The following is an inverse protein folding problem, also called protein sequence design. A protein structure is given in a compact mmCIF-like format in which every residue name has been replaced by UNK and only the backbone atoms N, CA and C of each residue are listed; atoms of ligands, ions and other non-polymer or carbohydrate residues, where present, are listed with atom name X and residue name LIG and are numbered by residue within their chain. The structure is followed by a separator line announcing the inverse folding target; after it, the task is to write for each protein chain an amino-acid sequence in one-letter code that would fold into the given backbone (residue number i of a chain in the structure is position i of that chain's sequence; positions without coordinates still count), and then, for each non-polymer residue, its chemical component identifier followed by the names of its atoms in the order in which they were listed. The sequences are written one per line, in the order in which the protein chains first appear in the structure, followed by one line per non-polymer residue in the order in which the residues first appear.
data_IF_191366759997
#
_entry.id   IF_191366759997
#
_cell.length_a   1.000
_cell.length_b   1.000
_cell.length_c   1.000
_cell.angle_alpha   90.00
_cell.angle_beta   90.00
_cell.angle_gamma   90.00
#
_symmetry.space_group_name_H-M   'P 1'
#
loop_
_entity.id
_entity.type
_entity.pdbx_description
1 polymer ?
#
# COMPACT_ATOMS: atom_id res chain seq x y z
N UNK A 1 -1.78 34.38 8.38
CA UNK A 1 -2.19 33.22 7.09
C UNK A 1 -1.13 32.04 7.00
N UNK A 2 -1.06 31.38 7.66
CA UNK A 2 -0.34 29.98 7.56
C UNK A 2 -0.37 29.41 5.87
N UNK A 3 0.57 29.82 5.05
CA UNK A 3 0.61 28.98 3.62
C UNK A 3 0.96 28.15 4.30
N UNK A 4 -0.34 26.77 4.39
CA UNK A 4 0.20 25.24 4.36
C UNK A 4 0.61 24.94 2.78
N UNK A 5 2.06 25.28 2.52
CA UNK A 5 2.58 24.74 1.49
C UNK A 5 1.81 22.92 1.71
N UNK A 6 1.56 23.04 1.13
CA UNK A 6 1.16 20.81 1.20
C UNK A 6 1.98 20.67 0.36
N UNK A 7 3.48 20.35 1.39
CA UNK A 7 4.28 19.62 1.08
C UNK A 7 3.75 18.51 0.84
N UNK A 8 4.36 17.82 -0.78
CA UNK A 8 3.60 16.77 -1.48
C UNK A 8 5.10 15.51 -0.83
N UNK A 9 4.61 15.33 0.19
CA UNK A 9 5.93 14.14 1.55
C UNK A 9 5.68 13.42 -0.28
N UNK A 10 7.30 13.79 0.09
CA UNK A 10 8.36 12.67 -1.03
C UNK A 10 7.95 10.95 -0.75
N UNK A 11 7.22 10.30 -1.13
CA UNK A 11 7.29 8.98 -0.41
C UNK A 11 8.18 8.42 -1.49
N UNK A 12 9.29 7.13 -1.04
CA UNK A 12 9.73 6.31 -1.57
C UNK A 12 9.24 5.32 -2.83
N UNK A 13 9.81 4.90 -3.66
CA UNK A 13 9.11 3.93 -4.11
C UNK A 13 8.00 2.42 -3.45
N UNK A 14 9.18 2.16 -2.24
CA UNK A 14 8.35 1.04 -1.69
C UNK A 14 6.92 1.38 -0.55
N UNK A 15 7.31 2.57 -0.14
CA UNK A 15 5.97 3.31 0.93
C UNK A 15 5.00 3.18 -0.42
N UNK A 16 5.46 4.17 -1.69
CA UNK A 16 4.34 4.22 -2.46
C UNK A 16 3.37 3.02 -2.98
N UNK A 17 4.50 1.55 -3.19
CA UNK A 17 3.61 0.61 -3.30
C UNK A 17 2.70 -0.28 -1.84
N UNK A 18 3.37 0.08 -0.64
CA UNK A 18 2.76 -0.01 0.17
C UNK A 18 1.39 0.98 0.68
N UNK A 19 1.56 1.85 -0.02
CA UNK A 19 -0.13 2.84 0.31
C UNK A 19 -0.82 2.23 -0.79
N UNK A 20 -0.36 1.59 -1.96
CA UNK A 20 -1.47 1.33 -2.92
C UNK A 20 -1.80 -0.38 -2.20
N UNK A 21 -0.80 -1.27 -1.98
CA UNK A 21 -1.62 -2.66 -0.89
C UNK A 21 -2.48 -2.26 0.32
N UNK A 22 -2.47 -1.46 0.72
CA UNK A 22 -2.82 -0.81 2.15
C UNK A 22 -4.56 -0.54 1.54
N UNK A 23 -4.32 0.19 0.38
CA UNK A 23 -5.85 0.47 -0.04
C UNK A 23 -6.68 -0.29 -0.57
N UNK A 24 -5.73 -1.35 -1.27
CA UNK A 24 -6.26 -2.61 -1.48
C UNK A 24 -7.02 -3.45 -0.63
N UNK A 25 -6.36 -3.86 0.52
CA UNK A 25 -6.67 -4.35 2.03
C UNK A 25 -8.06 -3.43 2.85
N UNK A 26 -8.13 -2.23 3.04
CA UNK A 26 -8.64 -1.53 3.18
C UNK A 26 -10.51 -1.77 2.85
N UNK A 27 -10.08 -1.76 1.38
CA UNK A 27 -11.08 -1.81 0.42
C UNK A 27 -11.95 -2.98 0.18
N UNK A 28 -11.32 -4.39 0.47
CA UNK A 28 -11.72 -5.56 0.87
C UNK A 28 -12.64 -5.59 2.40
N UNK A 29 -11.76 -4.91 3.30
CA UNK A 29 -12.41 -5.12 4.86
C UNK A 29 -13.37 -4.43 4.50
N UNK A 30 -13.90 -3.39 3.83
CA UNK A 30 -14.87 -2.66 3.46
C UNK A 30 -15.96 -3.37 2.86
N UNK A 31 -16.03 -4.03 2.24
CA UNK A 31 -16.92 -5.05 1.56
C UNK A 31 -17.36 -6.06 2.44
N UNK A 32 -16.74 -6.65 3.51
CA UNK A 32 -16.69 -6.93 4.31
C UNK A 32 -17.91 -6.62 6.14
N UNK A 33 -17.75 -5.09 5.40
CA UNK A 33 -18.97 -4.34 6.28
C UNK A 33 -17.96 -4.32 7.93
N UNK A 34 -16.36 -4.04 7.91
CA UNK A 34 -15.37 -3.71 8.73
C UNK A 34 -15.19 -2.22 9.32
N UNK A 35 -15.44 -1.68 7.41
CA UNK A 35 -15.14 -0.03 7.66
C UNK A 35 -16.40 1.00 7.64
N UNK A 36 -17.63 0.43 7.41
CA UNK A 36 -18.54 0.77 7.49
C UNK A 36 -18.85 2.50 7.04
N UNK A 37 -19.41 3.20 6.24
CA UNK A 37 -19.59 5.06 6.26
C UNK A 37 -18.20 5.63 6.05
N UNK A 38 -16.77 4.80 5.87
CA UNK A 38 -15.58 5.48 6.24
C UNK A 38 -14.91 5.52 4.86
N UNK A 39 -14.34 6.48 4.05
CA UNK A 39 -13.63 6.53 3.02
C UNK A 39 -12.74 5.76 3.17
N UNK A 40 -11.95 4.99 1.93
CA UNK A 40 -10.77 4.47 2.21
C UNK A 40 -9.75 5.20 1.88
N UNK A 41 -9.41 6.41 1.21
CA UNK A 41 -8.58 6.99 1.21
C UNK A 41 -7.91 7.83 2.98
N UNK A 42 -8.95 8.06 3.81
CA UNK A 42 -9.17 8.23 4.97
C UNK A 42 -8.35 7.15 5.93
N UNK A 43 -8.97 5.88 6.04
CA UNK A 43 -8.74 5.05 6.35
C UNK A 43 -6.79 4.81 6.23
N UNK A 44 -6.49 5.42 5.14
CA UNK A 44 -4.89 4.84 4.86
C UNK A 44 -4.04 6.03 5.06
N UNK A 45 -4.48 6.90 4.65
CA UNK A 45 -4.06 8.19 5.53
C UNK A 45 -3.88 8.11 7.00
N UNK A 46 -4.98 7.83 7.91
CA UNK A 46 -5.17 7.31 8.90
C UNK A 46 -3.76 6.59 9.54
N UNK A 47 -3.79 5.19 8.80
CA UNK A 47 -3.38 4.11 8.92
C UNK A 47 -1.61 4.34 9.38
N UNK A 48 -1.63 5.08 8.09
CA UNK A 48 0.19 5.61 7.26
C UNK A 48 0.41 6.71 8.02
N UNK A 49 -0.53 7.54 8.36
CA UNK A 49 0.56 8.90 8.74
C UNK A 49 0.72 9.52 7.92
N UNK A 50 -0.11 10.01 6.76
CA UNK A 50 0.12 10.71 5.27
C UNK A 50 -0.55 11.42 5.46
N UNK A 51 -0.51 12.34 4.19
CA UNK A 51 -1.87 13.50 3.81
C UNK A 51 -2.55 12.68 3.22
N UNK A 52 -3.94 12.94 3.54
CA UNK A 52 -4.81 12.64 3.05
C UNK A 52 -5.41 12.59 1.19
N UNK A 53 -4.59 13.89 0.95
CA UNK A 53 -3.73 14.46 -0.79
C UNK A 53 -3.25 13.14 -1.12
N UNK A 54 -2.25 13.16 -1.09
CA UNK A 54 -0.94 11.87 -1.03
C UNK A 54 -1.93 10.56 -1.37
N UNK A 55 -2.17 10.27 -0.49
CA UNK A 55 -3.39 8.56 -1.05
C UNK A 55 -4.09 8.84 -1.87
N UNK A 56 -4.80 10.27 -2.21
CA UNK A 56 -5.70 10.23 -2.79
C UNK A 56 -4.85 10.50 -4.95
N UNK A 57 -3.60 11.33 -4.18
CA UNK A 57 -2.68 11.28 -5.73
C UNK A 57 -2.56 10.08 -6.22
N UNK A 58 -1.46 9.14 -5.57
CA UNK A 58 -1.06 7.90 -5.62
C UNK A 58 -1.72 6.77 -6.62
N UNK A 59 -3.22 6.62 -5.55
CA UNK A 59 -4.67 5.97 -5.96
C UNK A 59 -4.90 6.47 -7.44
N UNK A 60 -5.03 7.74 -8.08
CA UNK A 60 -5.00 8.23 -9.09
C UNK A 60 -4.52 8.05 -9.73
N UNK A 61 -2.75 8.29 -9.68
CA UNK A 61 -1.93 7.59 -10.60
C UNK A 61 -1.85 5.95 -11.26
N UNK A 62 -2.11 5.46 -9.66
CA UNK A 62 -2.17 3.81 -10.02
C UNK A 62 -3.41 2.94 -10.93
N UNK A 63 -4.53 4.27 -10.38
CA UNK A 63 -5.68 3.55 -11.60
C UNK A 63 -5.32 3.86 -13.24
N UNK A 64 -4.76 5.19 -13.52
CA UNK A 64 -4.09 5.29 -14.40
C UNK A 64 -3.30 4.84 -14.88
N UNK A 65 -2.29 4.04 -14.65
CA UNK A 65 -1.34 2.68 -14.87
C UNK A 65 -1.46 2.07 -14.00
N UNK A 66 -1.92 0.84 -14.17
CA UNK A 66 -2.31 0.26 -13.21
C UNK A 66 -0.93 -1.39 -13.20
N UNK A 67 0.27 -1.05 -13.96
CA UNK A 67 1.08 -1.75 -14.35
C UNK A 67 2.63 -1.21 -13.10
N UNK A 68 2.26 0.24 -12.85
CA UNK A 68 2.73 0.87 -12.11
C UNK A 68 3.12 -0.23 -10.88
N UNK A 69 4.54 -0.94 -10.79
CA UNK A 69 5.13 -1.70 -9.76
C UNK A 69 6.25 -0.80 -9.54
N UNK A 70 5.74 -0.07 -8.23
CA UNK A 70 6.39 1.00 -7.67
C UNK A 70 7.55 -0.39 -7.09
N UNK A 71 8.04 -0.77 -7.50
CA UNK A 71 8.51 -2.08 -6.89
C UNK A 71 9.83 -1.72 -5.62
N UNK A 72 9.21 -2.12 -4.59
CA UNK A 72 10.13 -2.69 -3.85
C UNK A 72 11.07 -3.97 -3.98
N UNK A 73 12.82 -3.98 -4.07
CA UNK A 73 13.29 -4.50 -3.78
C UNK A 73 12.99 -5.87 -2.96
N UNK A 74 12.75 -7.06 -3.36
CA UNK A 74 12.05 -8.47 -2.62
C UNK A 74 13.47 -8.27 -1.25
N UNK A 75 13.18 -8.04 0.11
CA UNK A 75 13.85 -8.59 1.18
C UNK A 75 13.47 -9.91 1.21
N UNK A 76 14.63 -10.70 1.39
CA UNK A 76 14.61 -12.26 1.69
C UNK A 76 14.42 -12.83 2.41
N UNK A 77 13.44 -12.13 3.51
CA UNK A 77 13.04 -12.49 4.47
C UNK A 77 11.59 -13.37 4.58
N UNK A 78 12.27 -14.63 4.05
CA UNK A 78 11.13 -15.74 4.85
C UNK A 78 11.21 -17.23 3.58
N UNK A 79 12.51 -17.29 2.91
CA UNK A 79 13.07 -18.95 2.49
C UNK A 79 12.72 -19.67 3.47
N UNK A 80 11.94 -20.22 3.62
CA UNK A 80 11.54 -21.77 4.26
C UNK A 80 12.38 -22.72 3.33
N UNK A 81 13.15 -22.95 4.02
CA UNK A 81 13.48 -24.16 3.73
C UNK A 81 12.71 -25.50 3.63
N UNK A 82 12.30 -26.17 2.52
CA UNK A 82 11.47 -27.20 1.82
C UNK A 82 12.31 -28.36 2.22
N UNK A 83 12.09 -29.18 3.05
CA UNK A 83 12.90 -30.64 3.54
C UNK A 83 12.15 -31.08 1.64
N UNK A 84 13.46 -31.81 1.34
CA UNK A 84 13.23 -32.77 0.02
C UNK A 84 13.95 -34.44 0.99
N UNK A 85 12.99 -34.77 1.88
CA UNK A 85 13.16 -35.86 1.62
C UNK A 85 12.83 -36.91 0.70
N UNK A 86 13.26 -37.12 -0.80
CA UNK A 86 12.86 -38.35 -1.07
C UNK A 86 14.09 -39.45 -1.30
N UNK A 87 13.99 -40.75 -0.47
CA UNK A 87 13.52 -41.84 -0.67
C UNK A 87 15.24 -42.62 -1.73
N UNK A 88 15.85 -43.78 -0.89
CA UNK A 88 16.48 -45.04 -1.07
C UNK A 88 16.41 -44.94 -2.45
N UNK A 89 18.04 -45.74 -2.65
CA UNK A 89 18.28 -46.55 -3.46
C UNK A 89 19.44 -47.45 -2.90
#
# INVERSE_FOLDING_TARGET
MSDTSITQQELTPGQKDYVVRCYGFMSKAKEDGIFRGQRTRDLVAACLQIARGTASTLMNAYRADKEAKFEPKSSQRGKKASDNAAIAK
#
